data_IF_276640934621
#
_entry.id   IF_276640934621
#
_cell.length_a   1.000
_cell.length_b   1.000
_cell.length_c   1.000
_cell.angle_alpha   90.00
_cell.angle_beta   90.00
_cell.angle_gamma   90.00
#
_symmetry.space_group_name_H-M   'P 1'
#
loop_
_entity.id
_entity.type
_entity.pdbx_description
1 polymer ?
#
# COMPACT_ATOMS: atom_id res chain seq x y z
N UNK A 1 11.83 -20.13 -27.44
CA UNK A 1 12.00 -19.02 -26.30
C UNK A 1 10.79 -18.08 -25.89
N UNK A 2 10.63 -18.64 -24.59
CA UNK A 2 9.76 -17.96 -23.86
C UNK A 2 10.23 -16.55 -23.18
N UNK A 3 9.57 -15.56 -23.41
CA UNK A 3 10.17 -14.33 -22.77
C UNK A 3 9.74 -14.41 -21.00
N UNK A 4 10.46 -14.47 -20.17
CA UNK A 4 10.10 -15.11 -18.45
C UNK A 4 10.55 -13.73 -17.88
N UNK A 5 11.22 -12.38 -18.43
CA UNK A 5 11.39 -11.06 -17.96
C UNK A 5 10.77 -10.15 -18.25
N UNK A 6 10.66 -8.95 -17.33
CA UNK A 6 10.12 -7.52 -18.09
C UNK A 6 11.01 -7.40 -19.09
N UNK A 7 12.37 -7.42 -19.07
CA UNK A 7 13.27 -6.78 -19.67
C UNK A 7 13.20 -7.37 -21.36
N UNK A 8 12.74 -9.03 -21.09
CA UNK A 8 12.71 -9.96 -21.86
C UNK A 8 11.10 -9.51 -23.17
N UNK A 9 10.14 -8.92 -22.43
CA UNK A 9 9.09 -8.65 -23.03
C UNK A 9 9.01 -7.50 -23.77
N UNK A 10 9.59 -6.23 -22.67
CA UNK A 10 9.71 -4.84 -23.41
C UNK A 10 10.76 -5.13 -24.37
N UNK A 11 11.90 -5.84 -24.22
CA UNK A 11 12.89 -5.73 -25.85
C UNK A 11 12.54 -6.31 -26.98
N UNK A 12 11.40 -7.40 -26.78
CA UNK A 12 11.01 -7.85 -27.74
C UNK A 12 9.35 -7.32 -28.82
N UNK A 13 8.86 -6.79 -27.44
CA UNK A 13 7.53 -6.09 -28.01
C UNK A 13 6.35 -6.58 -29.17
N UNK A 14 6.33 -7.88 -29.06
CA UNK A 14 5.70 -8.51 -29.70
C UNK A 14 4.35 -8.07 -30.09
N UNK A 15 3.90 -7.76 -29.54
CA UNK A 15 2.30 -6.90 -29.31
C UNK A 15 2.10 -5.57 -30.39
N UNK A 16 3.24 -5.06 -29.83
CA UNK A 16 3.66 -3.71 -30.11
C UNK A 16 4.18 -3.57 -31.80
N UNK A 17 5.08 -4.23 -32.23
CA UNK A 17 5.12 -4.98 -33.71
C UNK A 17 4.61 -5.62 -34.37
N UNK A 18 3.62 -6.68 -33.70
CA UNK A 18 2.57 -6.74 -34.68
C UNK A 18 1.45 -6.22 -35.15
N UNK A 19 0.20 -5.02 -34.32
CA UNK A 19 0.02 -4.11 -34.51
C UNK A 19 0.56 -3.11 -36.02
N UNK A 20 2.01 -2.88 -35.37
CA UNK A 20 2.46 -1.72 -36.35
C UNK A 20 2.35 -2.46 -37.82
N UNK A 21 2.94 -4.13 -38.01
CA UNK A 21 2.36 -4.64 -39.23
C UNK A 21 0.87 -4.68 -39.91
N UNK A 22 0.04 -4.88 -38.96
CA UNK A 22 -1.15 -5.02 -39.01
C UNK A 22 -2.18 -3.43 -39.83
N UNK A 23 -1.45 -2.49 -39.61
CA UNK A 23 -1.49 -1.34 -39.96
C UNK A 23 -0.66 -0.88 -41.28
N UNK A 24 -0.53 -1.83 -41.70
CA UNK A 24 0.16 -1.40 -43.21
C UNK A 24 1.58 -1.36 -43.55
N UNK A 25 2.41 -1.16 -42.34
CA UNK A 25 3.51 -0.64 -42.42
C UNK A 25 4.66 -1.85 -42.49
N UNK A 26 5.38 -1.69 -42.67
CA UNK A 26 6.64 -2.78 -42.77
C UNK A 26 7.97 -2.04 -41.86
N UNK A 27 8.45 -3.10 -41.21
CA UNK A 27 9.84 -3.20 -40.22
C UNK A 27 10.75 -3.12 -41.74
N UNK A 28 11.45 -1.92 -42.45
CA UNK A 28 12.27 -1.81 -43.36
C UNK A 28 13.99 -1.75 -43.60
N UNK A 29 14.11 -1.19 -41.89
CA UNK A 29 15.54 -1.26 -41.80
C UNK A 29 15.96 -1.93 -40.04
N UNK A 30 16.74 -2.46 -40.76
CA UNK A 30 18.10 -2.82 -39.28
C UNK A 30 17.87 -1.70 -37.92
N UNK A 31 17.26 -0.50 -38.43
CA UNK A 31 18.00 0.76 -37.58
C UNK A 31 16.26 1.05 -36.45
N UNK A 32 15.48 0.24 -36.84
CA UNK A 32 13.66 0.31 -36.14
C UNK A 32 14.14 -0.03 -34.83
N UNK A 33 13.91 0.52 -33.86
CA UNK A 33 14.13 0.46 -32.71
C UNK A 33 12.35 -0.31 -32.24
N UNK A 34 12.40 -1.53 -31.94
CA UNK A 34 11.00 -2.19 -31.67
C UNK A 34 10.72 -2.33 -30.15
N UNK A 35 11.93 -1.65 -29.51
CA UNK A 35 11.60 -2.38 -27.99
C UNK A 35 10.62 -1.18 -27.47
N UNK A 36 9.58 -1.20 -26.00
CA UNK A 36 8.95 -1.00 -25.66
C UNK A 36 9.16 0.20 -24.26
N UNK A 37 10.44 0.58 -24.34
CA UNK A 37 11.17 1.40 -23.21
C UNK A 37 10.53 2.49 -22.99
N UNK A 38 10.33 3.44 -24.08
CA UNK A 38 9.64 4.46 -23.75
C UNK A 38 8.31 4.69 -23.25
N UNK A 39 7.63 3.55 -23.73
CA UNK A 39 5.90 3.14 -23.62
C UNK A 39 6.25 2.90 -22.06
N UNK A 40 6.71 1.67 -21.79
CA UNK A 40 7.05 2.02 -20.22
C UNK A 40 7.30 2.96 -19.76
N UNK A 41 7.83 3.23 -19.88
CA UNK A 41 8.66 4.83 -19.01
C UNK A 41 7.50 5.84 -18.96
N UNK A 42 6.86 5.89 -19.83
CA UNK A 42 5.82 7.25 -19.88
C UNK A 42 4.40 6.39 -19.25
N UNK A 43 4.30 5.62 -19.14
CA UNK A 43 3.32 4.43 -18.57
C UNK A 43 3.64 4.34 -16.70
N UNK A 44 5.02 4.45 -17.08
CA UNK A 44 5.51 3.86 -15.20
C UNK A 44 5.48 5.25 -14.33
N UNK A 45 4.11 4.82 -13.58
CA UNK A 45 4.10 5.78 -12.07
C UNK A 45 4.83 4.86 -11.07
N UNK A 46 5.52 5.54 -10.24
CA UNK A 46 5.80 4.54 -8.63
C UNK A 46 4.45 5.05 -8.37
N UNK A 47 4.35 3.53 -7.30
CA UNK A 47 2.97 3.54 -6.52
C UNK A 47 3.18 5.12 -5.58
N UNK A 48 2.54 6.05 -5.71
CA UNK A 48 2.27 7.24 -4.96
C UNK A 48 2.29 6.74 -3.63
N UNK A 49 3.46 7.44 -2.87
CA UNK A 49 3.90 6.82 -1.29
C UNK A 49 2.99 7.51 -0.04
N UNK A 50 1.66 8.11 -0.52
CA UNK A 50 0.83 8.42 0.26
C UNK A 50 0.34 7.66 1.12
N UNK A 51 0.73 7.27 2.26
CA UNK A 51 0.17 6.72 3.41
C UNK A 51 -0.02 7.35 4.34
N UNK A 52 -1.05 6.56 4.87
CA UNK A 52 -1.62 6.98 6.18
C UNK A 52 -1.42 6.25 7.16
N UNK A 53 -0.72 6.66 8.37
CA UNK A 53 -0.09 6.42 9.36
C UNK A 53 -1.46 6.10 10.25
N UNK A 54 -1.61 4.20 10.83
CA UNK A 54 -2.45 4.08 11.53
C UNK A 54 -1.99 3.37 12.85
N UNK A 55 -2.45 3.47 14.24
CA UNK A 55 -1.85 2.68 15.10
C UNK A 55 -2.88 1.93 15.22
N UNK A 56 -1.95 0.42 15.99
CA UNK A 56 -2.68 -0.47 15.50
C UNK A 56 -2.40 -1.15 17.53
N UNK A 57 -3.66 -1.72 17.70
CA UNK A 57 -3.73 -2.39 19.28
C UNK A 57 -2.95 -3.77 19.53
N UNK A 58 -2.09 -3.63 19.48
CA UNK A 58 -1.03 -4.92 19.58
C UNK A 58 -0.02 -4.75 20.96
N UNK A 59 -0.05 -6.36 21.30
CA UNK A 59 1.53 -6.39 22.37
C UNK A 59 1.11 -5.01 23.72
N UNK A 60 2.44 -4.08 24.08
CA UNK A 60 2.19 -3.12 25.06
C UNK A 60 1.37 -1.85 24.40
N UNK A 61 1.32 -1.69 22.97
CA UNK A 61 0.82 -0.67 21.74
C UNK A 61 -0.61 -0.59 22.77
N UNK A 62 -1.57 -1.74 23.16
CA UNK A 62 -2.55 -1.63 23.59
C UNK A 62 -2.56 -0.94 25.13
N UNK A 63 -1.91 -0.58 25.66
CA UNK A 63 -1.82 0.04 26.86
C UNK A 63 -1.66 1.27 26.83
N UNK A 64 -0.57 1.10 25.92
CA UNK A 64 -0.27 2.84 25.45
C UNK A 64 -1.40 4.08 24.72
N UNK A 65 -2.14 3.34 24.13
CA UNK A 65 -3.26 3.67 23.07
C UNK A 65 -4.24 4.32 24.34
N UNK A 66 -4.38 2.89 25.44
CA UNK A 66 -5.73 3.49 26.71
C UNK A 66 -4.91 4.75 27.09
N UNK A 67 -4.05 5.05 27.48
CA UNK A 67 -3.22 5.95 28.17
C UNK A 67 -3.30 7.38 27.26
N UNK A 68 -3.25 7.21 25.53
CA UNK A 68 -3.49 8.06 24.82
C UNK A 68 -5.21 8.65 24.97
N UNK A 69 -6.04 7.94 24.83
CA UNK A 69 -7.31 8.47 24.98
C UNK A 69 -7.58 8.62 25.94
N UNK A 70 -6.69 8.49 27.68
CA UNK A 70 -6.72 9.39 28.75
C UNK A 70 -6.40 10.40 28.72
N UNK A 71 -4.77 10.86 28.41
CA UNK A 71 -3.97 11.97 28.86
C UNK A 71 -3.94 13.19 27.45
N UNK A 72 -3.78 14.36 28.26
CA UNK A 72 -3.69 15.70 27.07
C UNK A 72 -2.29 15.31 25.95
N UNK A 73 -2.64 15.14 25.11
CA UNK A 73 -1.50 14.93 24.09
C UNK A 73 0.02 15.12 24.59
N UNK A 74 0.68 14.12 25.40
CA UNK A 74 1.78 13.61 25.60
C UNK A 74 2.71 13.13 24.37
N UNK A 75 3.78 14.24 23.97
CA UNK A 75 4.50 13.85 23.08
C UNK A 75 5.78 12.86 23.54
N UNK A 76 5.76 12.36 24.65
CA UNK A 76 6.55 11.18 25.10
C UNK A 76 6.13 9.87 24.99
N UNK A 77 4.63 9.78 25.13
CA UNK A 77 3.99 8.93 24.84
C UNK A 77 3.70 8.36 23.06
N UNK A 78 3.41 9.79 22.30
CA UNK A 78 3.74 9.68 20.77
C UNK A 78 5.18 9.21 20.32
N UNK A 79 5.85 9.37 21.23
CA UNK A 79 7.08 8.65 20.60
C UNK A 79 7.21 7.15 21.09
N UNK A 80 6.43 6.66 22.02
CA UNK A 80 6.45 5.46 22.59
C UNK A 80 5.40 4.68 21.71
N UNK A 81 4.60 5.36 21.25
CA UNK A 81 3.65 4.63 19.94
C UNK A 81 4.21 4.47 18.89
N UNK A 82 5.07 4.93 18.73
CA UNK A 82 6.03 4.81 16.95
C UNK A 82 6.14 3.99 16.20
N UNK A 83 6.71 2.54 17.48
CA UNK A 83 6.36 1.19 16.85
C UNK A 83 5.25 0.99 16.52
N UNK A 84 4.16 0.99 16.79
CA UNK A 84 2.85 0.54 16.46
C UNK A 84 2.18 0.97 15.74
N UNK A 85 2.56 2.27 14.80
CA UNK A 85 2.03 2.97 13.20
C UNK A 85 2.49 1.58 12.10
N UNK A 86 1.34 1.36 11.58
CA UNK A 86 1.22 0.73 10.15
C UNK A 86 0.89 1.69 9.41
N UNK A 87 1.61 2.35 8.09
CA UNK A 87 1.65 2.70 6.69
C UNK A 87 0.42 1.78 6.28
N UNK A 88 -0.59 2.41 6.04
CA UNK A 88 -1.72 2.02 4.59
C UNK A 88 -1.97 3.01 3.47
N UNK A 89 -2.27 2.78 2.43
CA UNK A 89 -2.90 3.45 0.91
C UNK A 89 -4.24 3.83 1.72
N UNK A 90 -3.96 4.91 0.48
CA UNK A 90 -5.37 6.10 0.42
C UNK A 90 -6.49 4.91 0.03
N UNK A 91 -6.33 3.83 -0.43
CA UNK A 91 -7.41 2.80 -1.19
C UNK A 91 -7.85 1.83 0.18
N UNK A 92 -7.00 1.64 0.85
CA UNK A 92 -6.77 0.65 2.32
C UNK A 92 -7.59 1.61 3.29
N UNK A 93 -7.67 2.91 3.43
CA UNK A 93 -7.75 3.43 4.43
C UNK A 93 -9.54 3.74 4.60
N UNK A 94 -9.85 3.83 2.79
CA UNK A 94 -10.97 3.70 2.52
C UNK A 94 -11.84 2.58 2.90
N UNK A 95 -11.26 1.09 2.82
CA UNK A 95 -11.93 0.23 2.37
C UNK A 95 -12.39 -0.03 3.82
N UNK A 96 -11.15 0.48 5.17
CA UNK A 96 -11.12 0.06 6.64
C UNK A 96 -11.81 1.23 7.21
N UNK A 97 -12.66 2.35 6.78
CA UNK A 97 -13.08 3.44 7.18
C UNK A 97 -13.99 3.55 8.14
N UNK A 98 -14.81 2.56 8.41
CA UNK A 98 -15.76 1.90 9.64
C UNK A 98 -14.98 1.23 10.94
N UNK A 99 -13.77 1.10 10.81
CA UNK A 99 -12.98 0.31 11.74
C UNK A 99 -11.75 1.04 12.31
N UNK A 100 -11.65 2.28 11.58
CA UNK A 100 -10.78 3.15 12.01
C UNK A 100 -11.27 4.31 13.01
N UNK A 101 -10.97 4.48 13.94
CA UNK A 101 -11.51 5.48 14.52
C UNK A 101 -10.38 6.97 14.91
N UNK A 102 -10.76 7.81 14.61
CA UNK A 102 -10.02 8.90 15.09
C UNK A 102 -9.75 9.43 16.40
N UNK A 103 -8.53 9.95 16.86
CA UNK A 103 -8.51 10.15 18.14
C UNK A 103 -7.44 11.89 17.61
N UNK A 104 -6.72 12.08 19.17
CA UNK A 104 -6.50 13.40 19.41
C UNK A 104 -7.15 14.61 18.49
N UNK A 105 -8.37 14.59 18.56
CA UNK A 105 -9.14 15.38 17.70
C UNK A 105 -9.11 15.22 16.49
N UNK A 106 -8.46 14.15 15.42
CA UNK A 106 -8.56 13.70 14.14
C UNK A 106 -7.13 13.73 13.74
N UNK A 107 -6.11 14.31 14.81
CA UNK A 107 -4.69 14.08 14.19
C UNK A 107 -4.06 12.56 13.83
N UNK A 108 -4.91 11.57 14.92
CA UNK A 108 -4.53 9.90 14.41
C UNK A 108 -5.73 9.31 14.43
N UNK A 109 -5.47 8.37 14.08
CA UNK A 109 -6.01 6.94 13.27
C UNK A 109 -5.95 6.10 14.01
N UNK A 110 -6.82 5.22 14.83
CA UNK A 110 -6.56 3.62 15.75
C UNK A 110 -7.53 2.84 14.64
N UNK A 111 -6.43 1.56 14.67
CA UNK A 111 -7.17 0.53 13.91
C UNK A 111 -7.95 -0.80 15.25
N UNK A 112 -9.23 -1.01 14.55
CA UNK A 112 -9.86 -2.09 15.60
C UNK A 112 -9.10 -3.16 15.66
N UNK A 113 -9.16 -3.76 16.87
CA UNK A 113 -8.03 -4.94 17.55
C UNK A 113 -8.64 -5.81 16.45
N UNK A 114 -9.10 -6.08 16.00
CA UNK A 114 -9.85 -7.53 15.36
C UNK A 114 -9.62 -7.41 13.74
N UNK A 115 -9.30 -6.53 13.16
CA UNK A 115 -8.22 -6.22 12.29
C UNK A 115 -6.59 -6.67 11.75
N UNK A 116 -5.90 -6.77 12.67
CA UNK A 116 -4.86 -6.69 12.98
C UNK A 116 -4.10 -7.86 13.46
N UNK A 117 -3.73 -9.04 12.79
CA UNK A 117 -3.43 -10.02 12.93
C UNK A 117 -1.66 -9.96 13.62
N UNK A 118 -1.21 -9.70 14.90
CA UNK A 118 -0.41 -9.67 15.39
C UNK A 118 1.19 -10.92 15.24
N UNK A 119 0.41 -12.08 14.65
CA UNK A 119 1.05 -13.35 14.63
C UNK A 119 1.48 -14.05 13.55
N UNK A 120 0.47 -13.44 12.43
CA UNK A 120 0.76 -14.08 11.15
C UNK A 120 0.49 -13.00 9.99
N UNK A 121 -0.09 -11.97 9.86
CA UNK A 121 -0.50 -11.11 8.44
C UNK A 121 -0.70 -9.82 8.70
N UNK A 122 -0.21 -9.35 9.63
CA UNK A 122 -0.40 -7.48 9.74
C UNK A 122 -2.25 -7.73 9.78
N UNK A 123 -1.87 -6.17 8.65
CA UNK A 123 -3.56 -5.62 8.65
C UNK A 123 -4.21 -6.24 7.39
N UNK A 124 -5.45 -6.81 8.32
CA UNK A 124 -6.64 -7.42 7.75
C UNK A 124 -7.79 -6.32 6.89
N UNK A 125 -8.63 -7.19 5.93
CA UNK A 125 -10.10 -6.58 5.40
C UNK A 125 -10.66 -7.23 6.10
N UNK A 126 -10.69 -8.36 6.62
CA UNK A 126 -11.89 -8.84 7.49
C UNK A 126 -11.74 -9.10 9.02
N UNK A 127 -12.41 -9.35 9.95
CA UNK A 127 -12.09 -9.14 11.07
C UNK A 127 -11.44 -10.90 11.26
N UNK A 128 -10.56 -10.91 12.26
CA UNK A 128 -9.73 -11.97 12.76
C UNK A 128 -10.25 -12.05 14.47
N UNK A 129 -10.86 -13.19 14.70
CA UNK A 129 -11.56 -13.08 16.13
C UNK A 129 -11.82 -12.49 16.19
N UNK A 130 -12.24 -12.60 18.34
CA UNK A 130 -13.45 -11.81 19.18
C UNK A 130 -12.82 -10.55 19.39
N UNK A 131 -13.71 -9.91 18.95
CA UNK A 131 -14.05 -8.28 18.99
C UNK A 131 -13.70 -7.77 20.12
N UNK A 132 -13.01 -7.26 20.86
CA UNK A 132 -12.70 -6.62 21.80
C UNK A 132 -12.58 -4.73 21.65
N UNK A 133 -13.69 -4.07 22.25
CA UNK A 133 -13.69 -2.51 21.59
C UNK A 133 -12.66 -2.22 22.68
N UNK A 134 -11.87 -1.29 22.58
CA UNK A 134 -11.28 -0.40 23.61
C UNK A 134 -11.65 0.89 23.15
N UNK A 135 -12.95 1.63 23.64
CA UNK A 135 -12.76 3.23 23.49
C UNK A 135 -12.15 3.73 24.98
#
# INVERSE_FOLDING_TARGET
>A
YIATTMVDLLSSNRQGIQAFMESGHRLERSTDLCQAFGTAETAFAAIPDETIPVLVPYGEGKGKLLQLSSAQRNPSLLRELQPYIVSISSSQCRRLENVLHPVLDGAALILEESYYDSAHKGLSFEPIGKTTFIV
#
